data_IF_595013048214
#
_entry.id   IF_595013048214
#
_cell.length_a   1.000
_cell.length_b   1.000
_cell.length_c   1.000
_cell.angle_alpha   90.00
_cell.angle_beta   90.00
_cell.angle_gamma   90.00
#
_symmetry.space_group_name_H-M   'P 1'
#
loop_
_entity.id
_entity.type
_entity.pdbx_description
1 polymer ?
#
# COMPACT_ATOMS: atom_id res chain seq x y z
N UNK A 1 0.95 23.70 9.49
CA UNK A 1 2.21 24.01 8.94
C UNK A 1 2.04 23.04 7.70
N UNK A 2 2.71 22.96 6.63
CA UNK A 2 2.38 21.91 5.35
C UNK A 2 2.54 20.42 6.00
N UNK A 3 3.73 20.30 6.74
CA UNK A 3 4.09 19.05 7.34
C UNK A 3 2.60 18.10 8.25
N UNK A 4 1.88 19.66 9.54
CA UNK A 4 1.01 18.69 9.92
C UNK A 4 -0.46 18.19 8.99
N UNK A 5 -0.69 18.89 7.83
CA UNK A 5 -1.64 18.86 6.88
C UNK A 5 -1.34 17.09 6.63
N UNK A 6 0.00 17.04 5.89
CA UNK A 6 0.81 16.09 5.45
C UNK A 6 0.40 14.92 6.44
N UNK A 7 0.64 14.93 7.79
CA UNK A 7 0.64 14.10 9.06
C UNK A 7 -0.85 13.64 9.11
N UNK A 8 -1.77 14.42 8.95
CA UNK A 8 -3.24 14.39 8.97
C UNK A 8 -3.93 13.17 8.07
N UNK A 9 -3.12 13.58 6.72
CA UNK A 9 -2.98 13.54 5.67
C UNK A 9 -3.28 11.47 5.42
N UNK A 10 -2.09 11.20 5.87
CA UNK A 10 -0.96 9.94 6.51
C UNK A 10 -1.70 8.92 7.09
N UNK A 11 -2.61 10.06 8.27
CA UNK A 11 -3.05 9.18 9.28
C UNK A 11 -4.76 8.52 8.81
N UNK A 12 -4.90 8.45 7.82
CA UNK A 12 -6.04 8.50 6.97
C UNK A 12 -6.28 7.34 7.38
N UNK A 13 -7.31 6.38 8.13
CA UNK A 13 -7.19 4.76 8.78
C UNK A 13 -7.23 4.01 7.02
N UNK A 14 -6.65 3.15 6.66
CA UNK A 14 -6.92 2.03 5.42
C UNK A 14 -8.24 1.47 6.62
N UNK A 15 -9.19 1.59 5.56
CA UNK A 15 -10.85 0.33 6.57
C UNK A 15 -10.09 -0.68 6.43
N UNK A 16 -9.58 -1.67 7.66
CA UNK A 16 -9.00 -3.02 7.26
C UNK A 16 -10.64 -3.91 7.50
N UNK A 17 -10.84 -4.24 5.99
CA UNK A 17 -12.36 -4.94 5.94
C UNK A 17 -11.81 -6.91 6.21
N UNK A 18 -12.47 -7.13 7.45
CA UNK A 18 -12.22 -9.01 6.91
C UNK A 18 -12.50 -9.19 5.90
N UNK A 19 -10.82 -10.29 5.38
CA UNK A 19 -11.07 -10.80 4.31
C UNK A 19 -10.94 -12.64 4.33
N UNK A 20 -10.83 -13.60 3.38
CA UNK A 20 -10.32 -15.10 3.56
C UNK A 20 -9.19 -14.98 2.93
N UNK A 21 -8.89 -14.36 2.18
CA UNK A 21 -7.40 -14.19 1.45
C UNK A 21 -6.23 -13.12 2.00
N UNK A 22 -5.33 -13.88 1.60
CA UNK A 22 -3.74 -12.96 1.59
C UNK A 22 -2.99 -12.33 0.22
N UNK A 23 -2.64 -11.13 0.51
CA UNK A 23 -1.67 -11.15 -0.61
C UNK A 23 -0.23 -11.60 -0.89
N UNK A 24 0.23 -11.84 -2.04
CA UNK A 24 1.43 -11.74 -2.62
C UNK A 24 2.38 -11.45 -1.51
N UNK A 25 1.94 -10.47 -1.54
CA UNK A 25 3.25 -9.34 -0.44
C UNK A 25 3.49 -9.86 0.97
N UNK A 26 3.17 -10.69 1.38
CA UNK A 26 2.26 -11.54 2.91
C UNK A 26 3.15 -12.49 2.54
N UNK A 27 3.60 -13.29 1.50
CA UNK A 27 4.24 -14.43 1.49
C UNK A 27 5.39 -14.73 2.04
N UNK A 28 5.75 -14.82 2.94
CA UNK A 28 7.16 -15.27 3.81
C UNK A 28 6.71 -14.52 5.38
N UNK A 29 5.65 -13.76 5.66
CA UNK A 29 5.43 -12.96 6.79
C UNK A 29 5.19 -13.92 8.31
N UNK A 30 5.23 -13.53 8.80
CA UNK A 30 4.67 -14.25 10.26
C UNK A 30 2.89 -14.98 9.99
N UNK A 31 3.03 -16.04 10.37
CA UNK A 31 1.32 -16.50 9.97
C UNK A 31 0.35 -15.84 10.76
N UNK A 32 1.18 -15.26 12.04
CA UNK A 32 0.05 -14.62 13.23
C UNK A 32 -0.42 -13.61 12.64
N UNK A 33 0.96 -12.44 12.37
CA UNK A 33 1.03 -11.24 11.46
C UNK A 33 -0.44 -11.31 10.41
N UNK A 34 -0.36 -12.44 9.10
CA UNK A 34 -1.18 -12.29 8.59
C UNK A 34 -2.45 -12.88 8.44
N UNK A 35 -2.82 -13.41 9.73
CA UNK A 35 -4.04 -14.18 9.99
C UNK A 35 -4.72 -12.63 11.36
N UNK A 36 -4.03 -11.67 11.84
CA UNK A 36 -4.74 -10.80 12.91
C UNK A 36 -4.81 -9.78 11.34
N UNK A 37 -4.12 -9.66 10.16
CA UNK A 37 -4.47 -8.73 9.31
C UNK A 37 -5.60 -9.23 8.45
N UNK A 38 -5.86 -10.19 8.48
CA UNK A 38 -7.17 -10.83 7.73
C UNK A 38 -8.60 -10.17 8.45
N UNK A 39 -8.08 -10.43 10.42
CA UNK A 39 -9.50 -10.42 10.68
C UNK A 39 -9.54 -9.09 10.58
N UNK A 40 -8.99 -7.87 10.13
CA UNK A 40 -8.90 -6.72 10.45
C UNK A 40 -8.80 -6.16 11.94
N UNK A 41 -7.82 -6.21 12.73
CA UNK A 41 -6.66 -5.68 13.35
C UNK A 41 -6.48 -4.11 13.09
N UNK A 42 -6.24 -3.54 13.82
CA UNK A 42 -5.66 -2.12 13.91
C UNK A 42 -4.41 -2.70 13.12
N UNK A 43 -3.95 -1.81 12.63
CA UNK A 43 -2.58 -1.40 12.12
C UNK A 43 -1.90 -0.85 13.40
N UNK A 44 -0.79 -0.33 13.62
CA UNK A 44 0.02 0.79 13.94
C UNK A 44 -0.40 1.87 12.95
N UNK A 45 -0.31 3.11 13.61
CA UNK A 45 -0.72 4.13 12.79
C UNK A 45 1.04 4.26 12.03
N UNK A 46 1.18 4.65 11.09
CA UNK A 46 2.43 5.25 10.03
C UNK A 46 2.58 6.22 10.57
N UNK A 47 4.25 6.67 10.74
CA UNK A 47 4.77 7.69 11.08
C UNK A 47 4.89 8.29 9.63
N UNK A 48 4.69 9.57 9.81
CA UNK A 48 4.68 10.78 8.54
C UNK A 48 6.09 10.64 8.01
N UNK A 49 7.41 10.16 8.49
CA UNK A 49 8.44 10.23 7.77
C UNK A 49 8.61 9.13 6.98
N UNK A 50 8.06 7.94 7.62
CA UNK A 50 7.80 6.42 6.99
C UNK A 50 6.65 6.74 5.25
N UNK A 51 5.90 7.22 6.30
CA UNK A 51 4.72 7.50 4.77
C UNK A 51 4.87 8.13 3.66
N UNK A 52 5.71 9.44 3.89
CA UNK A 52 6.16 10.17 2.83
C UNK A 52 7.69 9.46 1.94
N UNK A 53 8.15 8.50 2.83
CA UNK A 53 9.46 7.09 1.74
C UNK A 53 8.81 6.28 0.95
N UNK A 54 7.43 5.89 1.71
CA UNK A 54 6.50 4.92 0.72
C UNK A 54 5.73 5.70 -0.89
N UNK A 55 5.53 7.03 -0.04
CA UNK A 55 4.29 7.71 -1.23
C UNK A 55 5.98 8.33 -2.18
N UNK A 56 7.07 8.16 -2.33
CA UNK A 56 7.89 8.74 -3.41
C UNK A 56 8.05 7.16 -3.96
N UNK A 57 7.98 5.95 -3.25
CA UNK A 57 8.43 4.60 -3.98
C UNK A 57 7.11 4.74 -4.92
N UNK A 58 5.83 4.90 -4.52
CA UNK A 58 4.73 4.82 -5.49
C UNK A 58 5.19 5.50 -6.73
N UNK A 59 5.08 6.78 -6.50
CA UNK A 59 5.89 7.91 -7.42
C UNK A 59 6.77 7.29 -8.68
N UNK A 60 7.52 7.04 -8.01
CA UNK A 60 8.59 6.22 -8.72
C UNK A 60 8.00 4.65 -9.40
N UNK A 61 6.83 4.23 -9.35
CA UNK A 61 6.45 2.91 -9.76
C UNK A 61 5.39 3.54 -10.70
N UNK A 62 4.44 4.38 -10.14
CA UNK A 62 3.73 5.26 -11.12
C UNK A 62 4.06 5.80 -12.41
N UNK A 63 5.77 6.25 -12.68
CA UNK A 63 5.51 6.55 -13.63
C UNK A 63 6.37 5.61 -14.84
N UNK A 64 7.26 4.82 -13.97
CA UNK A 64 7.89 3.23 -14.34
C UNK A 64 7.10 2.61 -15.32
N UNK A 65 5.64 2.16 -14.38
CA UNK A 65 4.47 1.28 -14.76
C UNK A 65 4.00 2.50 -16.46
N UNK A 66 3.64 3.50 -16.25
CA UNK A 66 3.39 4.07 -17.40
C UNK A 66 4.27 4.00 -18.53
N UNK A 67 5.27 4.24 -18.61
CA UNK A 67 6.24 4.37 -19.20
C UNK A 67 6.40 2.56 -19.83
N UNK A 68 5.91 1.71 -19.29
CA UNK A 68 6.16 0.23 -19.46
C UNK A 68 4.55 0.17 -20.46
N UNK A 69 3.25 0.60 -19.95
CA UNK A 69 2.34 0.59 -20.25
C UNK A 69 2.07 1.16 -21.88
N UNK A 70 3.34 2.63 -22.03
CA UNK A 70 3.05 3.09 -23.41
C UNK A 70 3.94 2.16 -24.36
N UNK A 71 5.35 1.28 -23.52
CA UNK A 71 5.54 0.52 -24.75
C UNK A 71 4.75 -0.71 -25.35
N UNK A 72 3.75 -0.95 -24.33
CA UNK A 72 2.92 -2.29 -24.50
C UNK A 72 3.67 -3.82 -23.83
N UNK A 73 4.46 -3.20 -22.88
CA UNK A 73 5.20 -4.35 -22.32
C UNK A 73 4.27 -5.14 -21.20
N UNK A 74 3.51 -4.31 -20.71
CA UNK A 74 2.27 -4.44 -19.58
C UNK A 74 1.08 -4.24 -19.89
N UNK A 75 0.22 -5.17 -19.70
CA UNK A 75 -1.08 -4.95 -19.38
C UNK A 75 -1.64 -4.79 -18.15
N UNK A 76 -2.43 -4.23 -18.03
CA UNK A 76 -3.76 -3.80 -16.60
C UNK A 76 -3.86 -5.34 -16.61
N UNK A 77 -4.27 -5.93 -15.42
CA UNK A 77 -4.41 -7.30 -14.94
C UNK A 77 -6.37 -6.89 -15.09
N UNK A 78 -6.49 -5.95 -14.70
CA UNK A 78 -8.01 -5.55 -14.20
C UNK A 78 -8.25 -4.82 -15.63
N UNK A 79 -8.21 -5.02 -17.36
CA UNK A 79 -8.74 -4.98 -18.60
C UNK A 79 -9.08 -6.62 -19.01
N UNK A 80 -10.34 -6.64 -19.27
CA UNK A 80 -10.71 -7.82 -19.98
C UNK A 80 -9.93 -8.26 -21.11
#
# INVERSE_FOLDING_TARGET
MLVDKLDQYFQREERGRPRDYFYVSEVGKCPRQIYYTIKGFPRPPLDGLTARKLAVGDDAHRRLVQALYGMGIVVAAEAP
#
